data_IF_061468026549
#
_entry.id   IF_061468026549
#
_cell.length_a   1.000
_cell.length_b   1.000
_cell.length_c   1.000
_cell.angle_alpha   90.00
_cell.angle_beta   90.00
_cell.angle_gamma   90.00
#
_symmetry.space_group_name_H-M   'P 1'
#
loop_
_entity.id
_entity.type
_entity.pdbx_description
1 polymer ?
#
# COMPACT_ATOMS: atom_id res chain seq x y z
N UNK A 1 -16.34 73.61 -4.84
CA UNK A 1 -16.14 73.08 -5.72
C UNK A 1 -16.34 71.55 -4.85
N UNK A 2 -17.41 70.83 -5.64
CA UNK A 2 -17.33 69.60 -4.93
C UNK A 2 -17.06 68.51 -5.55
N UNK A 3 -16.21 67.25 -5.10
CA UNK A 3 -15.89 66.22 -5.96
C UNK A 3 -16.24 65.22 -4.99
N UNK A 4 -17.14 64.46 -4.75
CA UNK A 4 -17.02 63.14 -3.88
C UNK A 4 -16.24 62.40 -4.71
N UNK A 5 -15.78 61.36 -3.89
CA UNK A 5 -15.28 60.16 -3.74
C UNK A 5 -16.38 59.27 -3.64
N UNK A 6 -16.76 58.08 -4.56
CA UNK A 6 -16.95 56.90 -4.31
C UNK A 6 -15.97 55.77 -4.75
N UNK A 7 -15.78 55.08 -3.60
CA UNK A 7 -14.96 54.13 -4.08
C UNK A 7 -15.54 52.52 -3.25
N UNK A 8 -16.77 51.85 -3.12
CA UNK A 8 -16.75 51.02 -3.76
C UNK A 8 -16.09 49.89 -2.80
N UNK A 9 -16.56 48.82 -2.24
CA UNK A 9 -15.80 47.88 -1.58
C UNK A 9 -16.03 46.72 -2.39
N UNK A 10 -14.86 46.12 -2.45
CA UNK A 10 -15.18 44.64 -3.24
C UNK A 10 -15.00 43.94 -1.89
N UNK A 11 -16.54 43.42 -1.16
CA UNK A 11 -16.98 41.96 -0.93
C UNK A 11 -16.52 40.49 -2.27
N UNK A 12 -14.87 40.10 -1.91
CA UNK A 12 -15.02 38.77 -2.18
C UNK A 12 -16.07 37.58 -1.33
N UNK A 13 -16.84 37.55 -2.22
CA UNK A 13 -17.75 36.67 -1.34
C UNK A 13 -16.87 34.83 -1.80
N UNK A 14 -16.28 34.23 -1.21
CA UNK A 14 -15.74 33.09 -1.17
C UNK A 14 -16.93 32.57 -0.74
N UNK A 15 -17.48 31.86 -2.28
CA UNK A 15 -18.23 30.51 -2.59
C UNK A 15 -17.85 29.46 -1.99
N UNK A 16 -17.72 28.65 -0.52
CA UNK A 16 -17.11 27.68 -0.40
C UNK A 16 -18.52 26.32 -1.35
N UNK A 17 -18.09 26.10 -2.22
CA UNK A 17 -18.72 25.04 -2.28
C UNK A 17 -18.47 23.76 -1.62
N UNK A 18 -19.72 23.69 -0.76
CA UNK A 18 -20.18 22.60 0.25
C UNK A 18 -20.70 21.48 -0.75
N UNK A 19 -20.04 21.20 -1.17
CA UNK A 19 -20.30 19.59 -2.18
C UNK A 19 -20.87 18.37 -1.37
N UNK A 20 -22.12 18.36 -0.45
CA UNK A 20 -22.70 17.59 0.16
C UNK A 20 -22.74 16.82 -0.98
N UNK A 21 -22.08 15.58 -1.53
CA UNK A 21 -22.06 14.30 -2.19
C UNK A 21 -23.04 13.78 -1.48
N UNK A 22 -24.48 13.78 -1.61
CA UNK A 22 -25.82 13.03 -1.34
C UNK A 22 -25.00 11.23 -1.76
N UNK A 23 -24.42 10.76 -0.55
CA UNK A 23 -24.41 9.36 -0.39
C UNK A 23 -25.51 8.78 -1.02
N UNK A 24 -26.23 8.37 -2.11
CA UNK A 24 -27.13 6.94 -1.95
C UNK A 24 -26.95 6.32 -0.56
N UNK A 25 -28.47 5.87 -0.19
CA UNK A 25 -28.38 4.83 0.60
C UNK A 25 -27.78 3.62 0.84
N UNK A 26 -26.44 3.97 0.59
CA UNK A 26 -25.44 2.56 0.87
C UNK A 26 -25.27 1.85 2.09
N UNK A 27 -25.34 0.83 1.66
CA UNK A 27 -25.10 -0.09 2.97
C UNK A 27 -23.69 -0.85 3.10
N UNK A 28 -23.31 -0.08 4.27
CA UNK A 28 -21.41 -0.52 5.03
C UNK A 28 -22.12 -2.16 5.23
N UNK A 29 -21.05 -3.24 4.58
CA UNK A 29 -21.37 -4.58 5.39
C UNK A 29 -19.34 -5.04 5.18
N UNK A 30 -19.32 -6.07 6.27
CA UNK A 30 -17.67 -6.35 6.11
C UNK A 30 -17.69 -7.74 4.23
N UNK A 31 -16.65 -7.38 4.16
CA UNK A 31 -16.33 -8.10 2.42
C UNK A 31 -16.07 -9.62 3.10
N UNK A 32 -16.44 -10.84 2.06
CA UNK A 32 -15.88 -12.18 2.28
C UNK A 32 -14.88 -12.11 2.64
N UNK A 33 -14.10 -12.79 3.42
CA UNK A 33 -12.83 -13.22 3.67
C UNK A 33 -12.42 -14.38 2.21
N UNK A 34 -12.20 -13.88 1.35
CA UNK A 34 -11.95 -14.71 0.06
C UNK A 34 -11.46 -13.90 -1.24
N UNK A 35 -10.96 -14.57 -2.26
CA UNK A 35 -10.34 -13.95 -3.25
C UNK A 35 -11.46 -13.01 -4.25
N UNK A 36 -12.72 -12.80 -3.44
CA UNK A 36 -13.28 -11.65 -4.61
C UNK A 36 -13.01 -10.28 -4.05
N UNK A 37 -14.08 -9.59 -4.84
CA UNK A 37 -13.54 -8.21 -5.07
C UNK A 37 -14.01 -7.31 -4.08
N UNK A 38 -13.44 -5.93 -3.91
CA UNK A 38 -14.86 -4.98 -3.30
C UNK A 38 -16.13 -4.54 -3.86
N UNK A 39 -16.54 -4.16 -2.77
CA UNK A 39 -18.16 -3.35 -3.84
C UNK A 39 -17.49 -2.54 -4.67
N UNK A 40 -18.39 -2.70 -6.09
CA UNK A 40 -18.36 -1.94 -7.28
C UNK A 40 -18.74 -0.48 -6.49
N UNK A 41 -17.70 0.21 -7.51
CA UNK A 41 -17.62 1.98 -6.99
C UNK A 41 -17.87 2.33 -8.85
N UNK A 42 -18.87 3.95 -8.62
CA UNK A 42 -19.17 4.24 -9.94
C UNK A 42 -18.07 5.41 -10.31
N UNK A 43 -17.29 5.23 -9.52
CA UNK A 43 -16.48 7.27 -9.79
C UNK A 43 -15.35 6.65 -10.87
N UNK A 44 -15.06 7.73 -11.39
CA UNK A 44 -14.21 7.28 -12.52
C UNK A 44 -12.78 8.10 -11.86
N UNK A 45 -12.07 7.43 -12.71
CA UNK A 45 -10.46 8.19 -12.52
C UNK A 45 -10.44 9.68 -13.17
N UNK A 46 -9.67 10.42 -12.93
CA UNK A 46 -9.29 11.80 -12.94
C UNK A 46 -8.12 12.10 -12.90
N UNK A 47 -6.89 13.09 -13.36
CA UNK A 47 -5.50 13.17 -12.69
C UNK A 47 -5.64 14.20 -11.61
N UNK A 48 -6.86 14.87 -11.97
CA UNK A 48 -6.64 16.12 -10.83
C UNK A 48 -7.61 15.32 -9.56
N UNK A 49 -8.44 14.27 -9.42
CA UNK A 49 -8.97 13.66 -8.72
C UNK A 49 -7.69 13.12 -7.44
N UNK A 50 -7.69 13.55 -6.38
CA UNK A 50 -7.18 13.18 -5.39
C UNK A 50 -7.80 12.63 -4.06
N UNK A 51 -9.15 12.21 -3.74
CA UNK A 51 -9.71 11.74 -2.67
C UNK A 51 -10.79 11.19 -3.49
N UNK A 52 -11.09 9.55 -3.26
CA UNK A 52 -12.46 8.81 -3.24
C UNK A 52 -12.84 8.67 -1.70
N UNK A 53 -13.92 8.82 -1.51
CA UNK A 53 -14.21 8.44 -0.12
C UNK A 53 -15.57 8.12 -0.38
N UNK A 54 -16.26 7.15 0.40
CA UNK A 54 -17.32 6.30 0.10
C UNK A 54 -18.01 6.26 2.19
N UNK A 55 -18.94 5.96 2.26
CA UNK A 55 -19.11 5.50 3.81
C UNK A 55 -18.27 4.52 4.74
N UNK A 56 -17.62 3.76 3.79
CA UNK A 56 -16.71 2.16 4.37
C UNK A 56 -15.40 3.12 4.04
N UNK A 57 -14.87 3.73 3.18
CA UNK A 57 -12.94 3.99 2.73
C UNK A 57 -13.13 5.33 2.49
N UNK A 58 -11.50 6.02 2.83
CA UNK A 58 -11.60 7.55 2.77
C UNK A 58 -10.28 6.55 2.26
N UNK A 59 -9.38 7.47 0.64
CA UNK A 59 -8.07 6.92 0.02
C UNK A 59 -8.07 8.92 -0.33
N UNK A 60 -6.88 9.56 0.60
CA UNK A 60 -6.38 10.81 -0.81
C UNK A 60 -4.69 10.18 -0.95
N UNK A 61 -4.61 10.68 -1.96
CA UNK A 61 -3.09 10.39 -2.37
C UNK A 61 -2.83 12.04 -3.26
N UNK A 62 -1.17 11.77 -2.48
CA UNK A 62 -0.63 13.41 -3.09
C UNK A 62 -0.65 13.11 -4.35
N UNK A 63 0.00 14.39 -5.29
CA UNK A 63 0.72 14.55 -6.16
C UNK A 63 2.12 13.82 -5.92
N UNK A 64 3.12 14.46 -6.98
CA UNK A 64 4.54 14.47 -6.84
C UNK A 64 5.20 15.21 -5.91
N UNK A 65 5.51 14.78 -4.59
CA UNK A 65 6.23 14.95 -4.18
C UNK A 65 7.66 15.05 -3.65
N UNK A 66 8.25 16.52 -3.77
CA UNK A 66 10.21 16.74 -3.18
C UNK A 66 10.29 16.52 -1.58
N UNK A 67 10.97 15.90 -1.25
CA UNK A 67 11.83 16.13 -0.13
C UNK A 67 13.07 16.77 -0.27
N UNK A 68 13.46 17.61 0.39
CA UNK A 68 14.52 18.39 1.10
C UNK A 68 15.32 17.93 1.68
N UNK A 69 14.61 17.04 2.47
CA UNK A 69 16.03 16.48 3.86
C UNK A 69 16.46 15.21 2.88
N UNK A 70 15.80 14.33 1.84
CA UNK A 70 16.70 13.31 1.18
C UNK A 70 17.12 13.46 -0.15
N UNK A 71 16.66 14.60 -0.69
CA UNK A 71 17.16 15.57 -2.15
C UNK A 71 16.44 14.28 -3.02
N UNK A 72 14.87 13.32 -2.79
CA UNK A 72 14.42 12.88 -3.68
C UNK A 72 12.91 13.10 -3.76
N UNK A 73 12.18 13.13 -4.71
CA UNK A 73 10.58 12.71 -5.35
C UNK A 73 9.56 11.63 -4.53
N UNK A 74 9.09 11.57 -3.88
CA UNK A 74 7.61 10.75 -3.46
C UNK A 74 6.39 10.96 -3.60
N UNK A 75 5.96 9.90 -3.25
CA UNK A 75 4.40 9.99 -3.24
C UNK A 75 3.70 9.11 -2.16
N UNK A 76 2.84 10.02 -1.52
CA UNK A 76 1.60 9.33 -0.29
C UNK A 76 0.58 8.66 -0.92
N UNK A 77 -0.09 7.89 -0.26
CA UNK A 77 -1.78 7.66 0.13
C UNK A 77 -1.79 7.55 1.31
N UNK A 78 -2.78 8.08 1.82
CA UNK A 78 -3.64 8.32 3.26
C UNK A 78 -4.97 7.19 2.83
N UNK A 79 -5.04 6.31 3.75
CA UNK A 79 -6.08 5.24 3.78
C UNK A 79 -6.58 4.73 5.16
N UNK A 80 -8.12 5.14 5.00
CA UNK A 80 -9.04 4.79 6.16
C UNK A 80 -9.92 4.14 6.10
N UNK A 81 -10.05 2.84 6.62
CA UNK A 81 -11.07 1.94 6.63
C UNK A 81 -12.12 1.87 7.71
N UNK A 82 -13.41 1.40 7.62
CA UNK A 82 -14.25 1.20 8.29
C UNK A 82 -14.05 -0.64 9.24
N UNK A 83 -14.01 -1.25 8.32
CA UNK A 83 -13.93 -2.78 8.59
C UNK A 83 -12.59 -3.21 8.00
N UNK A 84 -11.75 -4.32 9.05
CA UNK A 84 -10.45 -4.71 8.48
C UNK A 84 -10.54 -5.86 6.89
N UNK A 85 -11.56 -5.87 6.81
CA UNK A 85 -11.84 -7.05 5.26
C UNK A 85 -11.82 -5.95 4.24
N UNK A 86 -11.69 -4.63 4.40
CA UNK A 86 -11.09 -3.83 3.32
C UNK A 86 -9.80 -3.88 2.74
N UNK A 87 -8.84 -4.86 3.89
CA UNK A 87 -7.79 -4.44 3.34
C UNK A 87 -7.26 -6.00 3.08
N UNK A 88 -6.67 -5.98 1.95
CA UNK A 88 -6.75 -7.50 0.54
C UNK A 88 -5.69 -7.78 0.05
N UNK A 89 -5.56 -8.67 -0.49
CA UNK A 89 -4.89 -9.22 -1.49
C UNK A 89 -5.73 -9.85 -2.89
N UNK A 90 -4.67 -9.27 -4.02
CA UNK A 90 -5.36 -10.52 -5.53
C UNK A 90 -3.54 -10.81 -6.00
N UNK A 91 -4.04 -12.16 -6.27
CA UNK A 91 -3.31 -12.55 -7.43
C UNK A 91 -2.91 -12.31 -8.72
N UNK A 92 -2.38 -12.03 -9.87
CA UNK A 92 -2.48 -12.35 -11.08
C UNK A 92 -3.35 -13.20 -11.73
N UNK A 93 -3.40 -14.52 -11.19
CA UNK A 93 -4.15 -15.78 -11.36
C UNK A 93 -5.54 -15.19 -10.26
N UNK A 94 -6.62 -14.96 -10.97
CA UNK A 94 -7.70 -14.64 -10.13
C UNK A 94 -8.15 -16.03 -9.08
N UNK A 95 -7.15 -17.15 -9.54
CA UNK A 95 -8.25 -18.53 -8.30
C UNK A 95 -6.63 -18.84 -7.59
N UNK A 96 -5.69 -18.22 -7.30
CA UNK A 96 -4.27 -18.64 -6.91
C UNK A 96 -3.47 -17.79 -6.79
N UNK A 97 -2.17 -17.87 -5.50
CA UNK A 97 -1.33 -17.32 -5.10
C UNK A 97 0.18 -17.69 -5.42
N UNK A 98 -0.70 -19.29 -6.13
CA UNK A 98 0.71 -20.24 -6.82
C UNK A 98 0.73 -20.15 -8.32
N UNK A 99 1.12 -19.24 -8.91
CA UNK A 99 1.13 -18.69 -10.10
C UNK A 99 2.82 -18.16 -10.87
N UNK A 100 2.62 -18.71 -12.05
CA UNK A 100 4.07 -17.68 -12.92
C UNK A 100 3.34 -16.60 -13.60
N UNK A 101 1.92 -16.45 -13.78
CA UNK A 101 1.11 -15.59 -14.01
C UNK A 101 1.40 -14.09 -13.88
N UNK A 102 2.22 -13.23 -14.91
CA UNK A 102 1.90 -11.26 -14.56
C UNK A 102 1.08 -10.77 -15.51
N UNK A 103 0.26 -9.75 -14.78
CA UNK A 103 -0.36 -8.73 -14.88
C UNK A 103 0.07 -7.34 -14.11
N UNK A 104 -0.71 -6.23 -15.37
CA UNK A 104 -0.18 -5.06 -14.76
C UNK A 104 -1.35 -4.68 -13.57
N UNK A 105 -0.68 -4.03 -12.35
CA UNK A 105 -1.07 -3.79 -11.07
C UNK A 105 -2.38 -3.48 -11.50
N UNK A 106 -2.95 -2.01 -12.41
CA UNK A 106 -4.07 -1.66 -12.79
C UNK A 106 -5.11 -2.59 -13.40
N UNK A 107 -4.68 -3.99 -13.81
CA UNK A 107 -5.30 -4.70 -14.25
C UNK A 107 -5.80 -5.47 -13.19
N UNK A 108 -4.95 -5.51 -12.13
CA UNK A 108 -5.84 -6.74 -11.22
C UNK A 108 -6.18 -6.08 -10.33
N UNK A 109 -6.10 -4.61 -9.99
CA UNK A 109 -6.97 -3.90 -9.02
C UNK A 109 -8.10 -3.73 -9.89
N UNK A 110 -8.39 -3.49 -11.42
CA UNK A 110 -10.24 -3.36 -11.86
C UNK A 110 -10.64 -4.30 -11.64
N UNK A 111 -9.93 -5.88 -11.66
CA UNK A 111 -10.84 -6.75 -11.64
C UNK A 111 -11.53 -7.16 -10.03
N UNK A 112 -10.89 -6.68 -9.31
CA UNK A 112 -11.19 -6.98 -7.93
C UNK A 112 -11.56 -5.70 -6.66
N UNK A 113 -12.08 -4.34 -8.33
CA UNK A 113 -12.74 -3.22 -7.80
C UNK A 113 -11.90 -2.62 -6.97
N UNK A 114 -10.59 -2.55 -6.56
CA UNK A 114 -9.47 -1.44 -5.95
C UNK A 114 -10.11 -0.13 -5.91
N UNK A 115 -10.03 0.31 -5.11
CA UNK A 115 -10.53 2.26 -4.54
C UNK A 115 -8.84 2.42 -4.84
N UNK A 116 -7.82 1.30 -3.97
CA UNK A 116 -6.65 1.61 -3.72
C UNK A 116 -5.37 0.00 -3.74
N UNK A 117 -4.53 0.57 -5.13
CA UNK A 117 -3.79 -0.82 -4.64
C UNK A 117 -2.15 -0.19 -4.73
N UNK A 118 -0.97 -1.47 -4.36
CA UNK A 118 -0.03 -1.11 -4.55
C UNK A 118 0.51 -2.88 -4.98
N UNK A 119 1.69 -2.89 -5.44
CA UNK A 119 2.30 -4.07 -5.41
C UNK A 119 2.79 -4.80 -4.24
N UNK A 120 2.78 -6.04 -4.47
CA UNK A 120 2.71 -6.89 -3.33
C UNK A 120 4.16 -7.72 -2.61
N UNK A 121 4.37 -8.26 -2.19
CA UNK A 121 5.39 -9.15 -1.78
C UNK A 121 5.96 -9.76 -2.56
N UNK A 122 6.17 -9.98 -4.54
CA UNK A 122 6.61 -10.44 -4.86
C UNK A 122 6.10 -12.02 -4.65
N UNK A 123 5.62 -12.43 -4.39
CA UNK A 123 5.13 -14.23 -4.24
C UNK A 123 4.62 -15.07 -5.30
N UNK A 124 4.79 -15.10 -6.45
CA UNK A 124 4.21 -15.46 -7.55
C UNK A 124 5.78 -15.69 -7.98
N UNK A 125 7.19 -15.63 -8.15
CA UNK A 125 8.04 -15.70 -8.70
C UNK A 125 8.27 -17.39 -8.05
N UNK A 126 8.07 -18.06 -9.31
CA UNK A 126 8.45 -19.86 -9.06
C UNK A 126 10.12 -19.87 -9.61
N UNK A 127 11.18 -19.81 -9.14
CA UNK A 127 12.30 -21.07 -9.90
C UNK A 127 12.55 -22.25 -9.87
N UNK A 128 11.17 -22.91 -10.29
CA UNK A 128 11.34 -24.35 -9.60
C UNK A 128 10.87 -24.29 -8.25
N UNK A 129 11.53 -25.76 -7.43
CA UNK A 129 11.01 -26.17 -6.41
C UNK A 129 11.34 -24.83 -5.13
N UNK A 130 12.12 -23.76 -5.49
CA UNK A 130 12.85 -23.24 -4.51
C UNK A 130 11.73 -21.77 -4.22
N UNK A 131 10.42 -21.73 -4.31
CA UNK A 131 10.14 -20.49 -3.71
C UNK A 131 9.60 -20.49 -2.25
N UNK A 132 10.72 -19.97 -1.36
CA UNK A 132 10.85 -20.19 -0.01
C UNK A 132 10.21 -19.36 0.39
N UNK A 133 8.76 -18.34 0.39
CA UNK A 133 8.10 -17.25 0.72
C UNK A 133 7.04 -17.84 1.00
N UNK A 134 7.01 -17.55 2.53
CA UNK A 134 5.15 -17.83 2.74
C UNK A 134 4.10 -16.98 2.11
N UNK A 135 2.87 -17.95 1.94
CA UNK A 135 1.60 -17.06 1.73
C UNK A 135 0.58 -17.12 2.42
N UNK A 136 0.34 -16.72 3.11
CA UNK A 136 -1.45 -16.69 3.45
C UNK A 136 -2.05 -15.43 3.31
N UNK A 137 -3.18 -15.45 2.54
CA UNK A 137 -4.18 -14.47 1.84
C UNK A 137 -5.02 -14.77 2.06
N UNK A 138 -5.95 -13.80 2.10
CA UNK A 138 -7.48 -14.13 2.81
C UNK A 138 -7.85 -15.16 3.52
N UNK A 139 -7.16 -15.47 4.68
CA UNK A 139 -7.12 -16.39 5.60
C UNK A 139 -6.73 -17.77 5.01
N UNK A 140 -6.44 -18.35 3.73
CA UNK A 140 -6.27 -19.08 3.20
C UNK A 140 -4.48 -19.32 2.95
N UNK A 141 -3.84 -20.62 3.55
CA UNK A 141 -2.42 -20.63 3.61
C UNK A 141 -2.49 -21.47 2.08
N UNK A 142 -2.15 -20.81 1.13
CA UNK A 142 -1.07 -21.02 -0.33
C UNK A 142 0.43 -21.67 -0.25
N UNK A 143 1.02 -21.47 0.61
CA UNK A 143 2.56 -22.12 0.37
C UNK A 143 2.42 -21.79 2.14
N UNK A 144 3.41 -22.71 2.48
CA UNK A 144 4.47 -22.99 3.76
C UNK A 144 5.63 -23.37 4.10
N UNK A 145 6.01 -22.70 2.94
CA UNK A 145 7.81 -22.12 2.74
C UNK A 145 7.94 -21.12 3.47
N UNK A 146 9.24 -20.64 4.05
CA UNK A 146 9.28 -19.42 4.99
C UNK A 146 10.93 -19.37 4.30
N UNK A 147 11.09 -17.84 3.90
CA UNK A 147 12.75 -17.68 3.56
C UNK A 147 12.90 -16.90 5.01
N UNK A 148 13.59 -17.67 5.69
CA UNK A 148 14.31 -16.70 7.14
C UNK A 148 15.00 -15.94 7.19
N UNK A 149 16.03 -15.60 5.89
CA UNK A 149 16.46 -14.00 5.44
C UNK A 149 15.45 -13.00 5.18
N UNK A 150 14.28 -13.16 5.59
CA UNK A 150 13.11 -11.81 5.00
C UNK A 150 12.33 -11.85 6.46
N UNK A 151 11.88 -10.89 6.72
CA UNK A 151 10.94 -10.52 7.59
C UNK A 151 9.54 -10.63 7.14
N UNK A 152 8.32 -10.81 8.14
CA UNK A 152 7.21 -11.21 7.58
C UNK A 152 6.20 -10.65 8.21
N UNK A 153 5.90 -9.68 7.36
CA UNK A 153 4.31 -9.06 7.78
C UNK A 153 3.36 -9.57 7.73
N UNK A 154 2.57 -9.96 9.27
CA UNK A 154 1.07 -10.75 9.26
C UNK A 154 -0.07 -9.56 9.43
N UNK A 155 -1.18 -9.47 8.92
CA UNK A 155 -2.07 -8.60 9.18
C UNK A 155 -3.48 -9.86 9.55
N UNK A 156 -3.44 -9.33 10.96
CA UNK A 156 -4.70 -10.01 12.00
C UNK A 156 -6.16 -9.69 11.12
N UNK A 157 -7.01 -10.42 11.95
CA UNK A 157 -8.28 -10.46 11.36
C UNK A 157 -9.04 -8.67 11.89
N UNK A 158 -8.33 -8.35 12.91
CA UNK A 158 -8.86 -6.70 13.28
C UNK A 158 -8.29 -5.74 12.27
N UNK A 159 -7.32 -6.47 11.25
CA UNK A 159 -6.79 -5.30 10.02
C UNK A 159 -5.10 -4.85 11.19
N UNK A 160 -4.60 -5.15 12.05
CA UNK A 160 -3.31 -4.64 12.75
C UNK A 160 -2.07 -5.62 12.31
N UNK A 161 -1.32 -4.98 11.86
CA UNK A 161 0.32 -5.39 11.47
C UNK A 161 0.57 -6.13 12.54
N UNK A 162 1.55 -6.98 12.57
CA UNK A 162 2.56 -7.84 13.33
C UNK A 162 3.79 -8.15 12.52
N UNK A 163 4.85 -7.56 12.73
CA UNK A 163 5.92 -7.71 12.19
C UNK A 163 7.14 -8.95 12.58
N UNK A 164 7.20 -10.36 12.05
CA UNK A 164 7.43 -10.75 12.47
C UNK A 164 9.37 -10.86 11.91
N UNK A 165 10.25 -10.79 12.63
CA UNK A 165 11.68 -10.55 12.43
C UNK A 165 11.86 -11.75 10.97
N UNK A 166 13.34 -11.62 10.03
CA UNK A 166 13.97 -12.85 9.44
C UNK A 166 14.52 -13.78 10.75
N UNK A 167 14.35 -14.99 10.93
CA UNK A 167 14.86 -15.89 11.68
C UNK A 167 14.44 -17.39 11.29
N UNK A 168 15.39 -18.38 11.68
CA UNK A 168 14.59 -19.60 11.80
C UNK A 168 13.21 -20.12 12.50
N UNK A 169 13.37 -19.19 13.62
CA UNK A 169 11.77 -19.35 14.47
C UNK A 169 10.54 -19.45 13.73
N UNK A 170 10.94 -18.35 12.15
CA UNK A 170 9.50 -18.41 11.52
C UNK A 170 9.32 -20.11 11.05
N UNK A 171 10.32 -20.72 10.75
CA UNK A 171 10.14 -22.17 11.00
C UNK A 171 9.15 -23.08 11.54
N UNK A 172 8.85 -22.93 12.47
CA UNK A 172 8.65 -23.85 13.71
C UNK A 172 7.20 -22.60 14.05
N UNK A 173 7.16 -21.56 14.03
CA UNK A 173 5.90 -20.59 14.74
C UNK A 173 4.87 -20.48 13.71
N UNK A 174 3.73 -20.74 14.76
CA UNK A 174 1.93 -20.89 13.80
C UNK A 174 2.05 -19.48 13.08
N UNK A 175 1.73 -18.94 12.24
CA UNK A 175 1.63 -17.93 10.97
C UNK A 175 0.31 -17.61 10.53
N UNK A 176 -0.41 -18.77 11.36
CA UNK A 176 -2.14 -18.32 10.94
C UNK A 176 -3.08 -17.98 12.18
N UNK A 177 -1.80 -17.85 13.31
CA UNK A 177 -2.84 -16.62 14.41
C UNK A 177 -1.56 -15.92 14.96
N UNK A 178 -1.78 -14.97 15.56
CA UNK A 178 -0.90 -14.05 16.13
C UNK A 178 -1.85 -13.53 17.40
N UNK A 179 -1.21 -13.64 18.39
CA UNK A 179 -1.44 -13.11 19.97
C UNK A 179 -3.22 -12.97 19.96
N UNK A 180 -3.63 -14.67 20.02
CA UNK A 180 -5.17 -15.15 19.56
C UNK A 180 -6.08 -14.48 18.95
N UNK A 181 -5.42 -14.19 17.65
CA UNK A 181 -6.38 -13.52 16.15
C UNK A 181 -5.79 -14.30 15.25
N UNK A 182 -7.00 -14.77 14.29
CA UNK A 182 -6.44 -15.15 13.46
C UNK A 182 -5.94 -14.31 12.29
N UNK A 183 -4.87 -14.71 11.80
CA UNK A 183 -4.04 -13.49 10.40
C UNK A 183 -4.62 -14.28 8.90
N UNK A 184 -5.00 -13.03 8.30
CA UNK A 184 -5.56 -12.96 7.31
C UNK A 184 -4.89 -12.29 5.97
N UNK A 185 -3.73 -12.35 6.01
CA UNK A 185 -3.36 -11.56 5.49
C UNK A 185 -1.26 -12.26 5.65
N UNK A 186 -0.45 -12.59 5.33
CA UNK A 186 1.49 -12.86 5.63
C UNK A 186 1.94 -12.62 4.44
N UNK A 187 2.72 -11.36 4.32
CA UNK A 187 3.87 -10.84 3.37
C UNK A 187 4.66 -11.23 3.77
N UNK A 188 5.72 -11.82 2.80
CA UNK A 188 7.27 -12.01 3.51
C UNK A 188 7.95 -11.44 2.02
N UNK A 189 8.51 -10.57 2.88
CA UNK A 189 9.53 -9.28 1.84
C UNK A 189 10.42 -8.60 2.54
N UNK A 190 9.59 -7.69 3.76
CA UNK A 190 10.60 -6.78 4.87
C UNK A 190 11.77 -5.69 3.86
N UNK A 191 12.37 -5.32 4.99
CA UNK A 191 12.61 -5.07 5.93
C UNK A 191 11.52 -4.55 6.65
N UNK A 192 10.95 -4.73 8.41
CA UNK A 192 10.56 -3.46 8.75
C UNK A 192 11.30 -1.79 8.85
N UNK A 193 10.83 -0.96 9.03
CA UNK A 193 11.42 0.54 9.02
C UNK A 193 11.47 0.59 10.92
N UNK A 194 9.84 0.34 11.24
CA UNK A 194 9.31 0.49 12.46
C UNK A 194 8.58 -1.06 12.77
N UNK A 195 9.01 -0.93 13.89
CA UNK A 195 8.40 -2.64 14.78
C UNK A 195 8.03 -2.09 15.83
N UNK A 196 6.43 -2.53 16.14
CA UNK A 196 5.81 -1.58 17.59
C UNK A 196 6.58 -0.55 18.11
N UNK A 197 6.68 0.53 16.99
CA UNK A 197 6.97 1.76 17.78
C UNK A 197 8.66 1.92 17.63
N UNK A 198 9.36 0.79 17.59
CA UNK A 198 10.94 0.89 17.42
C UNK A 198 11.38 0.68 16.14
N UNK A 199 12.37 2.12 16.06
CA UNK A 199 12.89 2.31 14.59
C UNK A 199 14.12 0.96 14.33
N UNK A 200 14.28 0.44 13.51
CA UNK A 200 14.89 -0.60 13.64
C UNK A 200 16.30 0.36 13.15
N UNK A 201 17.35 -0.37 13.45
CA UNK A 201 18.89 0.03 13.09
C UNK A 201 19.67 0.04 12.07
N UNK A 202 20.01 0.53 11.40
CA UNK A 202 20.88 0.92 10.37
C UNK A 202 21.25 -0.71 9.65
N UNK A 203 21.99 -0.70 10.42
CA UNK A 203 22.26 -3.05 10.49
C UNK A 203 21.59 -3.77 10.66
N UNK A 204 20.36 -4.01 10.91
CA UNK A 204 19.32 -4.63 10.37
C UNK A 204 18.99 -4.11 8.97
N UNK A 205 18.40 -3.36 8.67
CA UNK A 205 17.91 -2.89 7.26
C UNK A 205 18.83 -3.40 5.89
N UNK A 206 20.46 -3.24 5.90
CA UNK A 206 21.53 -3.10 5.47
C UNK A 206 22.10 -4.71 5.18
N UNK A 207 21.50 -5.62 6.34
CA UNK A 207 22.27 -6.96 6.51
C UNK A 207 22.08 -8.17 5.52
N UNK A 208 23.13 -8.58 4.64
CA UNK A 208 23.02 -9.43 3.53
C UNK A 208 22.26 -10.13 3.51
N UNK A 209 22.34 -10.79 4.99
CA UNK A 209 22.18 -11.76 5.46
C UNK A 209 20.57 -11.84 5.98
N UNK A 210 19.69 -11.09 6.00
CA UNK A 210 18.59 -10.71 6.68
C UNK A 210 18.27 -9.59 6.00
N UNK A 211 18.60 -9.11 4.45
CA UNK A 211 17.25 -8.06 3.55
C UNK A 211 17.96 -8.47 2.54
N UNK A 212 18.29 -10.12 2.07
CA UNK A 212 19.16 -10.20 0.82
C UNK A 212 18.88 -9.39 -0.88
N UNK A 213 17.53 -8.70 -0.86
CA UNK A 213 17.21 -7.42 -1.52
C UNK A 213 17.54 -6.03 -1.92
N UNK A 214 18.22 -6.05 -0.79
CA UNK A 214 19.01 -4.55 -0.30
C UNK A 214 20.80 -4.29 0.42
N UNK A 215 21.07 -5.93 -0.25
CA UNK A 215 22.23 -5.89 0.20
C UNK A 215 23.62 -4.89 -0.38
N UNK A 216 22.56 -4.39 -1.38
CA UNK A 216 23.43 -2.77 -1.87
C UNK A 216 23.02 -1.24 -1.30
N UNK A 217 23.50 -1.06 -0.61
CA UNK A 217 22.90 -0.68 0.51
C UNK A 217 23.36 1.01 0.05
N UNK A 218 24.06 1.16 -1.08
CA UNK A 218 24.23 2.50 -1.58
C UNK A 218 23.19 2.48 -3.41
N UNK A 219 22.84 1.15 -3.40
CA UNK A 219 21.87 1.03 -4.56
C UNK A 219 20.83 1.45 -4.36
N UNK A 220 20.45 2.87 -5.14
CA UNK A 220 19.20 3.56 -5.43
C UNK A 220 18.16 2.64 -6.69
N UNK A 221 16.90 2.17 -5.97
CA UNK A 221 15.56 1.85 -6.61
C UNK A 221 14.81 2.33 -5.94
N UNK A 222 13.32 2.48 -6.55
CA UNK A 222 12.18 3.30 -6.51
C UNK A 222 12.18 1.84 -5.13
N UNK A 223 11.16 2.65 -4.00
CA UNK A 223 11.20 1.92 -2.74
C UNK A 223 9.45 1.97 -2.34
N UNK A 224 9.00 1.51 -2.11
CA UNK A 224 7.46 1.18 -1.45
C UNK A 224 7.35 0.72 0.37
N UNK A 225 6.70 1.44 0.68
CA UNK A 225 6.48 1.02 2.21
C UNK A 225 5.04 1.28 2.52
N UNK A 226 4.52 0.27 3.07
CA UNK A 226 2.86 -0.05 3.62
C UNK A 226 3.02 0.37 5.43
N UNK A 227 2.17 1.45 6.14
CA UNK A 227 2.46 1.59 6.87
C UNK A 227 1.03 1.51 7.96
N UNK A 228 1.31 1.06 9.42
CA UNK A 228 -0.24 1.20 9.64
C UNK A 228 -0.02 2.38 10.59
N UNK A 229 -0.57 3.63 10.63
CA UNK A 229 -0.30 4.76 11.28
C UNK A 229 -1.41 4.59 12.39
N UNK A 230 -2.57 3.65 13.06
CA UNK A 230 -3.65 3.66 13.78
C UNK A 230 -4.60 2.51 13.45
N UNK A 231 -5.38 2.26 14.42
CA UNK A 231 -6.38 1.07 14.39
C UNK A 231 -7.38 1.76 12.54
N UNK A 232 -7.03 0.68 11.63
CA UNK A 232 -7.79 0.85 10.27
C UNK A 232 -7.47 2.06 9.70
N UNK A 233 -6.18 2.97 9.57
CA UNK A 233 -5.17 3.42 9.29
C UNK A 233 -4.39 3.31 8.69
N UNK A 234 -4.20 3.26 7.54
CA UNK A 234 -2.63 3.14 6.86
C UNK A 234 -2.19 4.07 5.71
N UNK A 235 -1.24 3.91 5.69
CA UNK A 235 -0.36 5.00 4.40
C UNK A 235 0.48 4.36 3.84
N UNK A 236 0.63 4.34 2.03
CA UNK A 236 1.76 3.77 1.55
C UNK A 236 2.64 5.19 1.06
N UNK A 237 3.39 4.87 0.75
CA UNK A 237 4.65 5.50 0.70
C UNK A 237 5.59 4.88 -0.74
N UNK A 238 5.79 6.16 -1.61
CA UNK A 238 6.97 5.23 -2.55
C UNK A 238 7.67 6.49 -3.50
N UNK A 239 8.89 5.91 -3.48
CA UNK A 239 9.89 6.91 -4.33
C UNK A 239 9.83 6.80 -5.66
N UNK A 240 10.32 7.38 -6.15
CA UNK A 240 10.65 8.20 -7.66
C UNK A 240 11.94 8.27 -8.05
N UNK A 241 12.48 7.79 -9.17
CA UNK A 241 13.79 7.67 -9.11
C UNK A 241 14.72 7.35 -8.71
N UNK A 242 14.62 6.15 -7.35
CA UNK A 242 15.53 5.87 -6.98
C UNK A 242 16.09 6.65 -5.08
N UNK A 243 15.65 5.16 -4.22
CA UNK A 243 16.39 6.17 -2.94
C UNK A 243 17.24 5.06 -2.56
N UNK A 244 18.26 4.96 -2.15
CA UNK A 244 18.99 4.31 -0.96
C UNK A 244 18.46 3.37 0.03
N UNK A 245 18.38 2.74 1.12
CA UNK A 245 17.68 2.48 2.00
C UNK A 245 17.57 3.43 3.42
N UNK A 246 18.84 3.74 3.61
CA UNK A 246 18.94 4.92 4.07
C UNK A 246 18.27 6.18 4.41
N UNK A 247 18.49 7.05 2.96
CA UNK A 247 17.07 7.92 2.35
C UNK A 247 15.69 7.44 2.80
N UNK A 248 15.61 6.50 2.65
CA UNK A 248 14.44 5.74 2.38
C UNK A 248 13.34 5.85 3.83
N UNK A 249 14.44 5.27 4.74
CA UNK A 249 13.89 5.14 5.81
C UNK A 249 13.80 6.66 6.74
N UNK A 250 15.04 7.57 6.58
CA UNK A 250 15.02 9.22 6.92
C UNK A 250 13.07 9.65 6.34
N UNK A 251 13.19 9.68 4.87
CA UNK A 251 11.81 9.89 4.53
C UNK A 251 10.52 9.22 5.56
N UNK A 252 10.50 8.15 5.50
CA UNK A 252 9.59 7.18 6.66
C UNK A 252 9.83 7.59 7.88
N UNK A 253 10.01 8.25 8.75
CA UNK A 253 10.38 8.97 9.92
C UNK A 253 10.13 10.44 9.63
N UNK A 254 10.12 10.77 8.43
CA UNK A 254 9.99 12.35 8.24
C UNK A 254 8.35 12.50 8.32
N UNK A 255 7.79 11.94 7.46
CA UNK A 255 6.22 11.65 7.67
C UNK A 255 5.82 11.29 8.63
N UNK A 256 6.11 10.33 9.52
CA UNK A 256 4.81 9.52 10.47
C UNK A 256 6.00 9.21 11.41
N UNK A 257 6.77 9.95 12.76
CA UNK A 257 7.36 9.48 13.83
C UNK A 257 7.20 9.11 14.43
N UNK A 258 5.63 9.11 14.96
CA UNK A 258 5.12 8.03 15.71
C UNK A 258 4.59 6.52 15.21
N UNK A 259 4.86 6.46 13.91
CA UNK A 259 3.97 5.26 13.61
C UNK A 259 4.80 4.05 13.86
N UNK A 260 3.51 3.42 14.54
CA UNK A 260 3.82 1.77 15.25
C UNK A 260 4.27 0.40 14.03
N UNK A 261 3.82 1.06 12.87
CA UNK A 261 4.42 -0.21 12.14
C UNK A 261 4.73 0.10 10.54
N UNK A 262 6.21 -0.07 10.41
CA UNK A 262 6.30 0.40 8.78
C UNK A 262 6.85 -0.53 8.31
N UNK A 263 6.49 -1.11 6.78
CA UNK A 263 6.86 -2.27 6.22
C UNK A 263 7.44 -1.90 4.79
N UNK A 264 8.30 -2.48 4.55
CA UNK A 264 8.73 -2.41 3.10
C UNK A 264 8.39 -3.91 2.34
N UNK A 265 7.92 -3.34 0.71
CA UNK A 265 7.71 -3.98 0.02
C UNK A 265 8.15 -4.44 -1.47
N UNK A 266 7.72 -4.85 -2.11
CA UNK A 266 8.71 -5.15 -3.63
C UNK A 266 8.55 -3.29 -4.38
N UNK A 267 9.99 -3.26 -4.37
CA UNK A 267 10.48 -2.16 -5.16
C UNK A 267 10.80 -2.00 -6.43
N UNK A 268 11.97 -1.51 -6.64
CA UNK A 268 12.35 -0.68 -8.51
C UNK A 268 11.53 -0.67 -9.14
N UNK A 269 11.78 -1.48 -10.30
CA UNK A 269 10.54 -1.07 -11.35
C UNK A 269 9.26 -2.24 -11.05
N UNK A 270 9.34 -2.56 -10.13
CA UNK A 270 7.70 -3.45 -9.48
C UNK A 270 7.07 -1.98 -8.88
N UNK A 271 7.44 -1.16 -8.17
CA UNK A 271 6.78 0.41 -7.45
C UNK A 271 6.09 0.76 -8.17
N UNK A 272 4.23 0.00 -8.17
CA UNK A 272 2.89 0.45 -8.33
C UNK A 272 1.95 1.14 -7.67
N UNK A 273 1.83 1.80 -7.69
CA UNK A 273 0.88 3.12 -6.66
C UNK A 273 -0.79 3.13 -7.75
N UNK A 274 -1.52 2.20 -7.46
CA UNK A 274 -2.61 1.99 -8.40
C UNK A 274 -4.27 2.99 -8.07
N UNK A 275 -4.93 4.03 -8.32
CA UNK A 275 -5.75 4.44 -7.72
C UNK A 275 -7.03 4.91 -8.69
N UNK A 276 -8.14 3.77 -8.54
CA UNK A 276 -9.40 4.23 -9.43
C UNK A 276 -9.10 3.24 -10.56
N UNK A 277 -8.45 2.34 -10.70
CA UNK A 277 -7.51 1.19 -11.76
C UNK A 277 -6.63 1.78 -12.40
N UNK A 278 -6.28 3.09 -12.24
CA UNK A 278 -5.08 3.60 -13.14
C UNK A 278 -3.55 4.03 -12.19
N UNK A 279 -2.96 3.64 -12.58
CA UNK A 279 -1.29 3.56 -12.33
C UNK A 279 -1.20 5.71 -12.13
N UNK A 280 -0.65 5.45 -11.07
CA UNK A 280 -0.75 7.02 -10.35
C UNK A 280 0.72 7.73 -10.01
N UNK A 281 1.83 6.54 -9.59
CA UNK A 281 2.96 7.07 -9.59
C UNK A 281 3.98 6.78 -10.79
N UNK A 282 5.10 7.66 -10.91
CA UNK A 282 6.39 6.82 -12.34
C UNK A 282 5.81 6.97 -13.56
N UNK A 283 4.75 7.84 -13.58
CA UNK A 283 3.60 8.18 -15.51
C UNK A 283 4.91 8.65 -15.86
N UNK A 284 5.61 7.95 -16.65
CA UNK A 284 6.01 8.81 -17.91
C UNK A 284 4.92 9.22 -19.05
N UNK A 285 3.80 10.64 -19.25
CA UNK A 285 3.15 10.46 -19.82
C UNK A 285 3.94 10.09 -21.30
N UNK A 286 4.61 10.35 -22.09
CA UNK A 286 5.09 10.69 -23.07
C UNK A 286 5.93 8.72 -24.04
N UNK A 287 5.68 7.73 -22.91
CA UNK A 287 6.52 6.28 -23.45
C UNK A 287 5.36 5.47 -23.53
N UNK A 288 4.82 5.36 -21.74
CA UNK A 288 3.85 4.35 -21.35
C UNK A 288 4.53 3.32 -21.48
N UNK A 289 6.19 2.98 -21.81
CA UNK A 289 7.00 1.70 -22.37
C UNK A 289 6.78 1.13 -20.80
N UNK A 290 6.95 -0.31 -20.89
CA UNK A 290 7.29 -0.88 -19.79
C UNK A 290 6.83 -0.71 -18.14
N UNK A 291 5.62 -0.85 -18.08
CA UNK A 291 5.24 -1.21 -16.56
C UNK A 291 5.33 -2.86 -16.15
N UNK A 292 6.16 -3.04 -14.95
CA UNK A 292 6.34 -4.27 -14.77
C UNK A 292 5.34 -4.98 -14.45
N UNK A 293 5.15 -6.14 -14.93
CA UNK A 293 3.91 -6.80 -14.89
C UNK A 293 3.83 -7.54 -13.47
N UNK A 294 3.36 -7.80 -12.24
CA UNK A 294 2.98 -8.10 -10.96
C UNK A 294 2.51 -9.54 -10.86
N UNK A 295 3.08 -10.37 -10.33
CA UNK A 295 2.66 -11.74 -9.32
C UNK A 295 1.08 -11.15 -8.94
N UNK A 296 1.39 -9.78 -8.41
CA UNK A 296 -0.05 -9.53 -6.81
C UNK A 296 0.27 -8.22 -6.52
N UNK A 297 -0.86 -7.62 -6.25
CA UNK A 297 -1.22 -6.58 -5.52
C UNK A 297 -1.58 -6.68 -3.59
N UNK A 298 -1.50 -5.99 -2.69
CA UNK A 298 -2.16 -5.35 -1.76
C UNK A 298 -3.17 -4.46 -2.23
N UNK A 299 -3.92 -4.37 -1.84
CA UNK A 299 -5.38 -3.76 -2.19
C UNK A 299 -6.84 -2.80 -0.66
N UNK A 300 -7.08 -1.49 -1.32
CA UNK A 300 -8.26 -1.47 -0.23
C UNK A 300 -9.40 -1.24 -0.99
N UNK A 301 -10.22 -1.57 -0.58
CA UNK A 301 -11.69 -1.75 -1.12
C UNK A 301 -12.89 -1.64 -0.68
N UNK A 302 -14.03 -0.38 -1.44
CA UNK A 302 -15.15 -0.55 -0.73
C UNK A 302 -16.03 -1.43 -0.30
N UNK A 303 -16.62 -1.14 1.10
CA UNK A 303 -17.22 -2.11 1.83
C UNK A 303 -19.14 -1.70 1.51
N UNK A 304 -18.81 -0.32 0.66
CA UNK A 304 -20.40 0.16 0.52
C UNK A 304 -20.98 -0.33 -0.91
N UNK A 305 -22.32 -1.10 0.12
CA UNK A 305 -23.10 -1.50 -1.64
C UNK A 305 -24.59 -0.60 -2.01
N UNK A 306 -24.43 -0.36 -3.18
CA UNK A 306 -25.53 0.39 -3.38
C UNK A 306 -27.17 -0.76 -3.03
N UNK A 307 -27.92 -0.30 -3.06
CA UNK A 307 -29.35 -1.04 -2.69
C UNK A 307 -30.02 -1.22 -3.99
#
# INVERSE_FOLDING_TARGET
>A
MRFRKKSILFITAAIMLLTVSAWADGQVRPLPIDLTGGAPYTAEYSPDLLVYEDPSIRVERSLRTHSDLINREYYTVDIVIKDPSQIRTASADPTTFITERRLSASTIAQRVNAVFAMNGDYCGDFHGNESFKYVLRQGQVFRDTVDKRLDMLLIDEAGDFHILPGGPELETMDKTQINGKRVINALQFGPAIIRDGEVMEDDYLMDDAHSPQFADADGRCDRLCLMQLGPLHYMAVATRDGATMAQFKQLILSIAPDCPNAYILDGGGSTQLVFLGKKVNNVNVETNQNIRKLSDIVYFASACFEN
#
